data_IF_567062430376
#
_entry.id   IF_567062430376
#
_cell.length_a   1.000
_cell.length_b   1.000
_cell.length_c   1.000
_cell.angle_alpha   90.00
_cell.angle_beta   90.00
_cell.angle_gamma   90.00
#
_symmetry.space_group_name_H-M   'P 1'
#
loop_
_entity.id
_entity.type
_entity.pdbx_description
1 polymer ?
#
# COMPACT_ATOMS: atom_id res chain seq x y z
N UNK A 1 -3.28 -6.79 -12.29
CA UNK A 1 -2.29 -8.33 -12.02
C UNK A 1 -1.17 -8.16 -11.24
N UNK A 2 -0.88 -8.93 -10.29
CA UNK A 2 0.66 -9.26 -9.73
C UNK A 2 1.11 -10.78 -10.21
N UNK A 3 2.62 -10.35 -9.71
CA UNK A 3 2.59 -11.89 -10.52
C UNK A 3 4.06 -12.10 -9.22
N UNK A 4 3.83 -13.54 -8.77
CA UNK A 4 4.97 -14.23 -7.63
C UNK A 4 5.57 -14.97 -8.60
N UNK A 5 7.23 -14.57 -8.16
CA UNK A 5 8.39 -15.05 -9.36
C UNK A 5 8.97 -16.49 -8.41
N UNK A 6 10.30 -17.26 -8.44
CA UNK A 6 11.20 -17.97 -7.75
C UNK A 6 12.39 -17.37 -8.30
N UNK A 7 13.24 -17.30 -7.57
CA UNK A 7 15.20 -17.28 -8.02
C UNK A 7 14.82 -18.22 -8.12
N UNK A 8 14.65 -19.72 -8.62
CA UNK A 8 15.12 -21.10 -8.87
C UNK A 8 14.70 -21.40 -10.27
N UNK A 9 13.21 -20.81 -10.42
CA UNK A 9 12.38 -21.09 -11.52
C UNK A 9 12.61 -19.87 -12.39
N UNK A 10 13.30 -19.60 -13.60
CA UNK A 10 13.62 -18.27 -13.75
C UNK A 10 12.00 -18.29 -15.28
N UNK A 11 11.59 -19.16 -16.12
CA UNK A 11 10.85 -19.61 -16.33
C UNK A 11 9.36 -19.25 -16.17
N UNK A 12 8.64 -19.37 -15.24
CA UNK A 12 7.68 -19.79 -14.73
C UNK A 12 7.19 -18.86 -13.27
N UNK A 13 6.26 -18.41 -13.59
CA UNK A 13 5.83 -17.45 -12.04
C UNK A 13 4.80 -18.75 -11.34
N UNK A 14 5.31 -18.76 -10.16
CA UNK A 14 4.68 -19.31 -9.02
C UNK A 14 3.61 -19.11 -8.91
N UNK A 15 3.00 -17.95 -9.17
CA UNK A 15 1.31 -17.64 -8.12
C UNK A 15 1.16 -16.23 -9.13
N UNK A 16 -0.37 -15.95 -9.72
CA UNK A 16 -0.86 -14.92 -10.31
C UNK A 16 -1.86 -14.78 -9.18
N UNK A 17 -2.02 -13.64 -8.94
CA UNK A 17 -3.11 -12.53 -8.07
C UNK A 17 -3.76 -11.56 -9.04
N UNK A 18 -5.02 -11.65 -9.12
CA UNK A 18 -5.80 -10.82 -9.34
C UNK A 18 -5.92 -9.90 -8.99
N UNK A 19 -5.46 -9.10 -8.38
CA UNK A 19 -5.22 -7.94 -7.24
C UNK A 19 -5.94 -6.72 -8.05
N UNK A 20 -6.12 -5.88 -9.12
CA UNK A 20 -6.48 -4.53 -9.04
C UNK A 20 -6.98 -5.05 -10.78
N UNK A 21 -7.89 -3.97 -11.01
CA UNK A 21 -8.59 -3.79 -12.23
C UNK A 21 -7.92 -2.63 -13.24
N UNK A 22 -6.90 -1.85 -11.66
CA UNK A 22 -5.97 -0.79 -13.21
C UNK A 22 -4.60 -0.97 -12.71
N UNK A 23 -3.43 0.03 -13.27
CA UNK A 23 -2.36 -0.05 -13.06
C UNK A 23 -1.88 0.10 -10.92
N UNK A 24 -1.31 -1.15 -10.49
CA UNK A 24 -0.30 -1.56 -9.68
C UNK A 24 0.64 -0.60 -9.52
N UNK A 25 0.87 0.24 -8.72
CA UNK A 25 1.70 1.45 -8.37
C UNK A 25 2.97 0.69 -7.67
N UNK A 26 2.41 -0.20 -6.24
CA UNK A 26 3.26 -0.93 -5.43
C UNK A 26 2.85 -2.29 -4.75
N UNK A 27 3.61 -2.95 -4.73
CA UNK A 27 3.74 -3.95 -3.43
C UNK A 27 4.90 -3.95 -2.81
N UNK A 28 4.50 -4.16 -1.34
CA UNK A 28 5.99 -4.22 -0.46
C UNK A 28 5.34 -5.84 0.33
N UNK A 29 6.23 -6.17 0.92
CA UNK A 29 6.22 -7.19 1.77
C UNK A 29 5.83 -6.78 3.04
N UNK A 30 5.51 -7.27 4.15
CA UNK A 30 5.70 -6.71 5.96
C UNK A 30 6.91 -7.63 5.91
N UNK A 31 6.94 -6.62 7.07
CA UNK A 31 8.51 -6.66 7.52
C UNK A 31 8.72 -7.65 9.12
N UNK A 32 7.42 -7.91 9.29
CA UNK A 32 7.03 -8.67 10.46
C UNK A 32 6.68 -10.44 10.62
N UNK A 33 5.50 -10.12 9.46
CA UNK A 33 4.80 -11.29 8.61
C UNK A 33 5.44 -11.74 6.89
N UNK A 34 6.27 -13.08 6.93
CA UNK A 34 6.79 -13.09 5.44
C UNK A 34 5.93 -13.25 4.82
N UNK A 35 4.53 -13.79 5.19
CA UNK A 35 3.81 -14.31 4.48
C UNK A 35 2.66 -13.07 3.52
N UNK A 36 2.57 -12.05 4.58
CA UNK A 36 1.78 -10.82 3.98
C UNK A 36 2.78 -9.78 3.01
N UNK A 37 1.78 -9.78 2.05
CA UNK A 37 2.40 -8.51 1.29
C UNK A 37 0.73 -7.92 1.40
N UNK A 38 1.18 -6.18 1.19
CA UNK A 38 0.58 -4.96 0.55
C UNK A 38 0.66 -4.54 -1.43
N UNK A 39 -0.30 -4.14 -1.69
CA UNK A 39 -0.74 -3.64 -3.19
C UNK A 39 -1.41 -2.43 -2.91
N UNK A 40 -1.17 -1.37 -3.84
CA UNK A 40 -2.07 -0.36 -4.23
C UNK A 40 -2.27 0.02 -5.57
N UNK A 41 -2.96 0.48 -5.94
CA UNK A 41 -3.36 0.92 -7.35
C UNK A 41 -4.02 2.35 -7.92
N UNK A 42 -4.07 2.79 -8.99
CA UNK A 42 -4.91 3.62 -9.90
C UNK A 42 -5.79 3.20 -9.26
N UNK A 43 -6.79 1.96 -9.38
CA UNK A 43 -8.01 1.40 -9.11
C UNK A 43 -8.88 2.28 -7.80
N UNK A 44 -7.83 2.77 -7.15
CA UNK A 44 -8.26 3.80 -5.53
C UNK A 44 -8.41 2.24 -4.62
N UNK A 45 -8.22 1.45 -4.55
CA UNK A 45 -7.83 0.59 -3.96
C UNK A 45 -6.53 0.16 -3.26
N UNK A 46 -5.93 -0.24 -1.59
CA UNK A 46 -5.32 -1.02 -1.03
C UNK A 46 -5.56 -2.17 -0.86
N UNK A 47 -4.89 -3.36 -0.70
CA UNK A 47 -5.44 -4.52 -0.07
C UNK A 47 -3.81 -5.48 0.09
N UNK A 48 -4.38 -6.14 1.14
CA UNK A 48 -3.31 -6.90 1.71
C UNK A 48 -3.91 -8.52 2.00
N UNK A 49 -2.73 -9.04 1.31
CA UNK A 49 -2.73 -10.53 0.98
C UNK A 49 -1.83 -11.30 1.74
N UNK A 50 -2.19 -12.59 2.08
CA UNK A 50 -1.77 -13.99 2.17
C UNK A 50 -1.55 -14.25 1.02
N UNK A 51 0.62 -14.79 0.62
CA UNK A 51 0.34 -15.12 -0.39
C UNK A 51 0.06 -16.56 -0.38
N UNK A 52 0.13 -17.20 0.29
CA UNK A 52 -0.49 -18.64 -0.03
C UNK A 52 -1.96 -18.53 -0.64
N UNK A 53 -2.94 -17.92 -0.18
CA UNK A 53 -4.27 -17.19 -0.94
C UNK A 53 -4.09 -16.46 -2.10
N UNK A 54 -5.43 -16.84 -2.98
CA UNK A 54 -5.63 -16.26 -4.19
C UNK A 54 -6.54 -15.11 -4.05
N UNK A 55 -7.39 -14.93 -2.34
CA UNK A 55 -8.07 -13.87 -2.81
C UNK A 55 -7.32 -12.64 -1.44
N UNK A 56 -7.43 -11.49 -1.58
CA UNK A 56 -7.37 -10.58 -0.56
C UNK A 56 -8.00 -11.18 0.87
N UNK A 57 -7.02 -10.50 1.70
CA UNK A 57 -7.52 -10.46 3.46
C UNK A 57 -8.47 -9.15 3.85
N UNK A 58 -7.59 -8.41 3.05
CA UNK A 58 -8.33 -6.72 3.40
C UNK A 58 -8.36 -5.90 2.28
N UNK A 59 -9.21 -5.53 2.17
CA UNK A 59 -9.55 -4.36 0.73
C UNK A 59 -10.20 -3.54 1.51
N UNK A 60 -9.17 -2.13 1.26
CA UNK A 60 -9.72 -0.61 1.45
C UNK A 60 -9.89 0.12 0.39
N UNK A 61 -10.80 0.74 0.02
CA UNK A 61 -11.00 1.71 -0.72
C UNK A 61 -10.70 3.04 0.04
N UNK A 62 -9.75 3.98 -1.04
CA UNK A 62 -9.81 5.69 -0.65
C UNK A 62 -10.29 6.33 -1.49
N UNK A 63 -11.19 5.80 -2.03
CA UNK A 63 -11.65 7.02 -3.03
C UNK A 63 -11.09 7.76 -4.27
N UNK A 64 -9.84 7.53 -4.43
CA UNK A 64 -8.65 8.04 -5.28
C UNK A 64 -7.43 7.11 -5.53
N UNK A 65 -6.74 7.45 -6.99
CA UNK A 65 -5.77 7.09 -6.66
C UNK A 65 -4.89 6.73 -6.02
N UNK A 66 -4.00 5.44 -5.59
CA UNK A 66 -3.39 5.59 -4.30
C UNK A 66 -2.15 5.23 -5.15
N UNK A 67 -0.79 6.48 -5.23
CA UNK A 67 0.04 6.28 -5.53
C UNK A 67 1.37 5.57 -4.90
N UNK A 68 1.35 5.68 -3.44
CA UNK A 68 2.27 5.02 -2.86
C UNK A 68 1.58 4.51 -1.75
N UNK A 69 2.04 3.15 -1.30
CA UNK A 69 1.90 2.47 0.54
C UNK A 69 3.26 1.86 1.08
N UNK A 70 3.04 2.07 2.07
CA UNK A 70 4.69 1.96 3.18
C UNK A 70 3.69 1.07 4.68
N UNK A 71 4.85 0.11 5.23
CA UNK A 71 4.68 -0.45 6.19
C UNK A 71 5.21 0.23 7.43
N UNK A 72 4.33 0.38 8.47
CA UNK A 72 5.63 1.00 9.86
C UNK A 72 6.37 0.36 9.80
N UNK A 73 8.13 0.57 9.84
CA UNK A 73 9.29 0.27 10.71
C UNK A 73 9.08 -0.93 11.97
N UNK A 74 8.16 -0.17 13.06
CA UNK A 74 7.89 -0.67 13.89
C UNK A 74 6.27 -0.95 14.32
N UNK A 75 5.60 -1.59 13.79
CA UNK A 75 4.66 -2.07 13.92
C UNK A 75 4.43 -2.90 12.67
N UNK A 76 3.58 -4.20 12.78
CA UNK A 76 2.93 -4.94 11.87
C UNK A 76 1.44 -4.80 11.40
N UNK A 77 0.93 -4.21 11.92
CA UNK A 77 -0.56 -3.78 11.39
C UNK A 77 -0.68 -1.98 11.01
N UNK A 78 0.19 -1.87 11.49
CA UNK A 78 0.59 0.12 10.81
C UNK A 78 0.70 0.29 9.11
N UNK A 79 0.12 0.75 8.40
CA UNK A 79 0.23 1.05 7.22
C UNK A 79 0.08 2.44 6.46
N UNK A 80 0.16 3.36 6.10
CA UNK A 80 0.30 4.42 5.08
C UNK A 80 0.01 4.43 3.40
N UNK A 81 -0.18 5.46 3.09
CA UNK A 81 -0.82 5.20 2.04
C UNK A 81 -0.98 6.75 1.27
N UNK A 82 -0.83 7.04 -0.01
CA UNK A 82 -0.88 8.44 0.03
C UNK A 82 -1.86 8.48 -1.53
N UNK A 83 -2.47 9.77 -1.91
CA UNK A 83 -3.48 9.29 -3.17
C UNK A 83 -3.48 10.70 -4.17
N UNK A 84 -4.04 10.63 -5.21
CA UNK A 84 -3.60 11.26 -5.64
C UNK A 84 -4.27 12.74 -5.63
N UNK A 85 -5.52 12.97 -4.57
CA UNK A 85 -6.03 14.06 -4.23
C UNK A 85 -5.24 14.76 -3.24
N UNK A 86 -4.13 14.35 -3.11
CA UNK A 86 -3.40 15.01 -2.02
C UNK A 86 -3.17 14.90 -0.40
N UNK A 87 -4.01 13.24 -0.03
CA UNK A 87 -4.09 12.89 1.20
C UNK A 87 -3.34 12.06 1.59
N UNK A 88 -2.79 11.85 2.85
CA UNK A 88 -1.85 10.99 3.67
C UNK A 88 -3.17 10.18 4.54
N UNK A 89 -3.38 8.97 4.39
CA UNK A 89 -4.16 7.95 5.11
C UNK A 89 -2.89 6.95 5.75
N UNK A 90 -3.32 7.00 7.32
CA UNK A 90 -3.09 6.06 8.33
C UNK A 90 -3.76 5.14 8.77
N UNK A 91 -3.38 3.60 8.58
CA UNK A 91 -4.46 2.59 9.24
C UNK A 91 -3.48 2.26 10.40
N UNK A 92 -4.10 1.51 11.25
CA UNK A 92 -3.44 0.29 12.32
C UNK A 92 -4.90 -0.50 12.29
N UNK A 93 -4.61 -1.74 11.57
CA UNK A 93 -5.53 -3.10 11.55
C UNK A 93 -5.78 -3.66 12.65
N UNK A 94 -5.13 -3.49 13.62
CA UNK A 94 -5.23 -4.15 14.96
C UNK A 94 -6.13 -3.34 16.30
N UNK A 95 -6.23 -1.49 15.53
CA UNK A 95 -7.87 -0.52 16.31
C UNK A 95 -8.91 -0.75 15.76
N UNK A 96 -8.66 -0.84 14.42
CA UNK A 96 -10.23 0.00 13.47
C UNK A 96 -9.55 -0.92 11.66
N UNK A 97 -10.15 -1.93 11.30
CA UNK A 97 -10.30 -2.26 10.01
C UNK A 97 -10.97 -2.22 9.20
N UNK A 98 -11.95 -1.00 8.93
CA UNK A 98 -12.78 -0.42 7.97
C UNK A 98 -12.03 1.13 8.48
N UNK A 99 -11.84 2.20 8.89
CA UNK A 99 -11.37 3.30 8.83
C UNK A 99 -10.20 3.73 9.07
N UNK A 100 -9.62 4.91 8.28
CA UNK A 100 -8.34 5.14 8.74
C UNK A 100 -7.92 5.88 10.29
N UNK A 101 -7.05 5.98 11.13
CA UNK A 101 -7.00 6.40 12.08
C UNK A 101 -6.69 7.97 11.52
N UNK A 102 -5.83 8.60 10.30
CA UNK A 102 -5.69 9.86 10.17
C UNK A 102 -6.10 9.50 8.89
N UNK A 103 -6.73 11.00 8.08
CA UNK A 103 -6.37 10.95 7.00
C UNK A 103 -6.49 13.13 6.99
N UNK A 104 -5.11 13.36 6.38
CA UNK A 104 -4.66 14.24 6.59
C UNK A 104 -4.58 14.71 5.25
N UNK A 105 -5.26 15.88 4.54
CA UNK A 105 -4.77 16.64 3.23
C UNK A 105 -3.53 17.36 3.58
N UNK A 106 -2.71 16.94 2.48
CA UNK A 106 -0.82 17.12 3.04
C UNK A 106 -0.96 18.85 1.26
N UNK A 107 -1.07 18.40 0.38
CA UNK A 107 -1.43 19.23 -0.77
C UNK A 107 -2.45 19.79 -1.32
N UNK A 108 -2.98 20.86 -1.22
CA UNK A 108 -3.62 22.15 -2.10
C UNK A 108 -3.84 22.42 -3.07
N UNK A 109 -2.52 22.82 -3.83
CA UNK A 109 -2.31 23.17 -4.83
C UNK A 109 -3.29 22.20 -5.84
N UNK A 110 -3.62 22.77 -6.84
CA UNK A 110 -4.62 22.07 -7.88
C UNK A 110 -3.83 21.48 -8.76
N UNK A 111 -4.26 19.89 -9.65
CA UNK A 111 -2.80 18.93 -9.98
C UNK A 111 -1.91 18.59 -9.40
N UNK A 112 -1.24 18.96 -7.97
CA UNK A 112 -0.14 18.27 -7.61
C UNK A 112 -0.95 16.57 -7.04
N UNK A 113 -0.24 15.77 -6.66
CA UNK A 113 -0.54 14.65 -6.50
C UNK A 113 0.43 14.06 -5.57
N UNK A 114 0.05 13.73 -4.89
CA UNK A 114 0.92 12.63 -4.12
C UNK A 114 1.94 10.79 -4.80
N UNK A 115 3.10 10.94 -4.99
CA UNK A 115 3.27 10.19 -5.40
C UNK A 115 4.14 8.93 -4.66
N UNK A 116 4.87 9.45 -3.67
CA UNK A 116 6.04 8.48 -2.72
C UNK A 116 5.61 8.56 -1.20
N UNK A 117 5.71 7.49 -0.43
CA UNK A 117 5.70 7.72 1.24
C UNK A 117 6.65 7.15 1.34
N UNK A 118 7.61 7.40 2.73
CA UNK A 118 8.18 6.57 3.84
C UNK A 118 8.20 6.70 4.86
N UNK A 119 8.72 5.80 5.83
CA UNK A 119 8.36 5.74 7.29
C UNK A 119 9.93 6.04 7.54
N UNK A 120 10.56 6.70 8.64
CA UNK A 120 11.52 6.94 9.27
C UNK A 120 11.39 5.69 10.22
N UNK A 121 12.61 4.53 10.20
CA UNK A 121 12.83 3.37 11.13
C UNK A 121 13.17 3.97 12.74
N UNK A 122 13.70 4.72 13.12
CA UNK A 122 14.19 5.47 14.52
C UNK A 122 12.79 6.50 15.03
N UNK A 123 12.41 6.99 14.13
CA UNK A 123 11.59 8.23 14.29
C UNK A 123 10.14 7.96 13.95
N UNK A 124 9.24 8.78 14.98
CA UNK A 124 7.97 8.54 14.37
C UNK A 124 7.50 9.90 13.42
N UNK A 125 8.25 9.43 12.50
CA UNK A 125 7.78 10.78 11.26
C UNK A 125 7.94 9.61 10.33
N UNK A 126 6.81 10.16 8.85
CA UNK A 126 6.97 10.04 7.72
C UNK A 126 6.92 11.02 6.63
N UNK A 127 7.74 10.41 5.33
CA UNK A 127 7.89 11.82 4.44
C UNK A 127 7.45 11.10 3.46
N UNK A 128 6.94 12.31 2.59
CA UNK A 128 5.90 12.18 1.65
C UNK A 128 6.37 13.00 0.21
N UNK A 129 5.97 12.04 -0.95
CA UNK A 129 6.85 13.25 -2.17
C UNK A 129 5.69 13.46 -2.73
N UNK A 130 5.63 14.27 -3.69
CA UNK A 130 4.51 14.40 -4.66
C UNK A 130 5.30 14.38 -6.31
N UNK A 131 4.69 14.91 -7.60
CA UNK A 131 4.72 15.12 -8.76
C UNK A 131 5.53 16.13 -9.18
N UNK A 132 6.10 17.01 -8.73
CA UNK A 132 6.54 18.62 -8.91
C UNK A 132 8.10 18.89 -8.37
#
# INVERSE_FOLDING_TARGET
MVFKCSKAYTSQYLATYEAHHMAVYRVAWNLFHPDIFITCSADWTVKIWDHTKSTPMFTFDLGSPVGDVAWAPYSSTVFAAVTADGRVHVYDISINKYEPLCNQLVVTKKNTKLTHIAFNSKYNIIIVGDDQ
#
